data_IF_339206920377
#
_entry.id   IF_339206920377
#
_cell.length_a   1.000
_cell.length_b   1.000
_cell.length_c   1.000
_cell.angle_alpha   90.00
_cell.angle_beta   90.00
_cell.angle_gamma   90.00
#
_symmetry.space_group_name_H-M   'P 1'
#
loop_
_entity.id
_entity.type
_entity.pdbx_description
1 polymer ?
#
# COMPACT_ATOMS: atom_id res chain seq x y z
N UNK A 1 10.18 -21.98 9.47
CA UNK A 1 9.46 -21.11 7.78
C UNK A 1 8.56 -20.53 8.52
N UNK A 2 8.71 -19.08 7.60
CA UNK A 2 7.40 -18.16 8.40
C UNK A 2 6.24 -18.05 6.94
N UNK A 3 5.07 -18.75 7.55
CA UNK A 3 4.37 -18.30 6.58
C UNK A 3 3.76 -17.07 5.92
N UNK A 4 4.31 -16.22 6.08
CA UNK A 4 4.19 -14.62 5.95
C UNK A 4 5.00 -14.81 4.63
N UNK A 5 6.14 -15.25 4.46
CA UNK A 5 7.19 -14.95 3.48
C UNK A 5 6.71 -15.97 2.69
N UNK A 6 6.08 -16.69 2.46
CA UNK A 6 5.50 -17.76 1.41
C UNK A 6 4.38 -16.72 0.87
N UNK A 7 3.24 -16.28 1.39
CA UNK A 7 2.02 -15.62 1.26
C UNK A 7 2.60 -14.50 0.48
N UNK A 8 3.21 -13.33 1.37
CA UNK A 8 4.42 -12.03 0.39
C UNK A 8 4.74 -12.65 -1.10
N UNK A 9 5.37 -13.67 -1.15
CA UNK A 9 5.67 -14.11 -2.32
C UNK A 9 4.85 -14.27 -3.46
N UNK A 10 3.84 -15.06 -3.18
CA UNK A 10 2.60 -15.34 -3.58
C UNK A 10 2.06 -14.67 -3.92
N UNK A 11 1.86 -13.29 -3.22
CA UNK A 11 0.85 -12.26 -3.61
C UNK A 11 1.54 -10.79 -4.22
N UNK A 12 3.28 -11.37 -4.81
CA UNK A 12 4.10 -10.58 -5.30
C UNK A 12 3.67 -10.60 -7.02
N UNK A 13 3.78 -12.60 -7.17
CA UNK A 13 3.31 -13.08 -8.36
C UNK A 13 1.99 -13.08 -8.92
N UNK A 14 0.66 -12.52 -7.71
CA UNK A 14 -0.68 -12.60 -8.58
C UNK A 14 -1.00 -11.31 -8.16
N UNK A 15 -0.32 -10.27 -8.64
CA UNK A 15 -1.30 -8.39 -8.07
C UNK A 15 -1.96 -9.25 -9.14
N UNK A 16 -3.18 -7.99 -8.30
CA UNK A 16 -4.43 -8.12 -8.57
C UNK A 16 -4.31 -6.54 -10.02
N UNK A 17 -5.63 -6.56 -10.44
CA UNK A 17 -5.57 -5.42 -11.69
C UNK A 17 -4.91 -4.17 -11.40
N UNK A 18 -5.67 -3.79 -9.88
CA UNK A 18 -5.67 -2.33 -9.55
C UNK A 18 -4.46 -2.44 -8.88
N UNK A 19 -3.38 -3.25 -8.39
CA UNK A 19 -2.14 -3.31 -7.89
C UNK A 19 -1.18 -3.30 -8.95
N UNK A 20 -1.50 -3.84 -10.29
CA UNK A 20 -0.96 -3.68 -11.38
C UNK A 20 -0.84 -2.18 -11.95
N UNK A 21 -1.90 -1.61 -11.74
CA UNK A 21 -2.29 -0.13 -12.30
C UNK A 21 -0.76 0.88 -11.30
N UNK A 22 -1.26 0.69 -9.90
CA UNK A 22 -0.79 1.34 -9.38
C UNK A 22 1.16 0.83 -9.64
N UNK A 23 1.12 -0.14 -9.46
CA UNK A 23 2.57 -0.80 -9.60
C UNK A 23 3.58 -0.03 -10.72
N UNK A 24 2.87 0.15 -11.45
CA UNK A 24 2.99 0.38 -13.46
C UNK A 24 3.49 1.85 -12.99
N UNK A 25 2.97 2.66 -11.74
CA UNK A 25 3.75 4.01 -11.68
C UNK A 25 4.57 4.16 -10.57
N UNK A 26 4.66 3.19 -9.93
CA UNK A 26 5.61 3.47 -8.53
C UNK A 26 6.88 2.44 -8.74
N UNK A 27 7.26 1.50 -10.16
CA UNK A 27 8.25 0.67 -9.67
C UNK A 27 8.87 1.34 -11.23
N UNK A 28 10.18 0.99 -10.65
CA UNK A 28 12.18 1.38 -11.16
C UNK A 28 11.92 2.84 -11.08
N UNK A 29 11.77 3.43 -10.01
CA UNK A 29 12.19 4.91 -9.20
C UNK A 29 11.67 5.64 -10.68
N UNK A 30 10.31 5.20 -10.71
CA UNK A 30 9.96 6.64 -12.40
C UNK A 30 9.37 7.59 -11.23
N UNK A 31 8.79 7.19 -9.73
CA UNK A 31 7.76 8.28 -9.37
C UNK A 31 9.15 9.01 -8.42
N UNK A 32 9.40 10.47 -8.89
CA UNK A 32 10.44 11.12 -7.89
C UNK A 32 11.50 10.27 -7.33
N UNK A 33 11.61 9.28 -7.99
CA UNK A 33 13.15 8.59 -7.98
C UNK A 33 12.76 7.62 -6.95
N UNK A 34 12.01 7.30 -5.82
CA UNK A 34 11.95 6.45 -4.75
C UNK A 34 11.56 5.55 -5.40
N UNK A 35 12.05 4.42 -4.74
CA UNK A 35 11.73 2.98 -4.43
C UNK A 35 10.67 2.41 -3.60
N UNK A 36 10.11 1.70 -4.27
CA UNK A 36 8.62 0.93 -3.63
C UNK A 36 8.98 -0.25 -3.66
N UNK A 37 8.86 -1.16 -2.73
CA UNK A 37 8.87 -2.65 -2.44
C UNK A 37 7.08 -2.86 -2.41
N UNK A 38 6.68 -4.23 -3.29
CA UNK A 38 5.34 -4.89 -2.93
C UNK A 38 5.08 -5.38 -2.35
N UNK A 39 4.20 -5.62 -1.55
CA UNK A 39 3.39 -7.18 -0.53
C UNK A 39 5.00 -7.49 0.53
N UNK A 40 5.25 -6.45 1.15
CA UNK A 40 6.52 -5.97 2.07
C UNK A 40 5.70 -6.89 3.28
N UNK A 41 6.59 -7.19 4.52
CA UNK A 41 6.46 -7.74 5.69
C UNK A 41 6.79 -6.93 6.64
N UNK A 42 5.76 -6.29 7.97
CA UNK A 42 6.51 -5.62 8.74
C UNK A 42 5.37 -5.91 9.84
N UNK A 43 6.43 -6.95 10.49
CA UNK A 43 5.57 -7.91 11.58
C UNK A 43 4.75 -8.79 11.62
N UNK A 44 3.31 -8.49 11.60
CA UNK A 44 2.80 -9.93 11.44
C UNK A 44 2.41 -9.52 10.06
N UNK A 45 2.25 -8.13 9.64
CA UNK A 45 1.33 -8.13 8.40
C UNK A 45 2.27 -7.96 7.10
N UNK A 46 1.61 -8.10 5.78
CA UNK A 46 1.77 -7.88 4.38
C UNK A 46 0.93 -6.13 4.33
N UNK A 47 2.14 -5.41 3.42
CA UNK A 47 1.45 -4.25 3.14
C UNK A 47 1.45 -4.34 1.29
N UNK A 48 0.34 -3.42 0.93
CA UNK A 48 0.81 -3.83 -0.74
C UNK A 48 1.89 -3.07 -1.26
N UNK A 49 2.24 -1.83 -0.77
CA UNK A 49 3.33 -0.84 -1.38
C UNK A 49 4.00 -0.25 -0.09
N UNK A 50 5.58 -0.24 -0.26
CA UNK A 50 5.86 0.80 0.96
C UNK A 50 6.96 1.11 0.43
N UNK A 51 7.15 3.09 1.04
CA UNK A 51 8.26 3.10 0.00
C UNK A 51 9.17 3.40 1.79
N UNK A 52 10.48 3.22 1.56
CA UNK A 52 11.27 3.06 2.86
C UNK A 52 11.82 4.33 3.17
N UNK A 53 12.24 4.89 2.29
CA UNK A 53 12.55 6.16 2.45
C UNK A 53 12.48 7.32 3.02
N UNK A 54 10.77 7.03 2.77
CA UNK A 54 9.89 8.27 3.02
C UNK A 54 8.90 7.93 4.08
N UNK A 55 8.83 6.22 4.64
CA UNK A 55 8.18 5.71 5.71
C UNK A 55 6.24 5.95 5.18
N UNK A 56 6.17 5.43 4.32
CA UNK A 56 4.96 5.70 3.62
C UNK A 56 4.23 4.40 2.83
N UNK A 57 3.42 4.20 3.65
CA UNK A 57 2.83 2.34 3.26
C UNK A 57 1.35 3.10 2.23
N UNK A 58 1.26 2.62 1.12
CA UNK A 58 -0.37 2.32 0.11
C UNK A 58 -0.35 1.21 0.14
N UNK A 59 -1.79 1.87 0.23
CA UNK A 59 -3.15 0.48 0.25
C UNK A 59 -4.06 0.42 -0.52
N UNK A 60 -4.58 -0.43 -1.47
CA UNK A 60 -5.49 -0.79 -2.13
C UNK A 60 -6.60 -1.51 -1.69
N UNK A 61 -7.65 -1.09 -1.17
CA UNK A 61 -8.71 -1.70 -0.62
C UNK A 61 -10.41 -1.89 -1.52
N UNK A 62 -10.23 -2.99 -1.55
CA UNK A 62 -11.67 -3.46 -2.00
C UNK A 62 -12.95 -2.88 -1.57
N UNK A 63 -12.94 -2.29 -0.61
CA UNK A 63 -14.36 -1.73 0.13
C UNK A 63 -15.43 -2.47 0.46
N UNK A 64 -14.84 -4.35 0.97
CA UNK A 64 -15.78 -5.05 1.62
C UNK A 64 -15.75 -5.60 2.86
N UNK A 65 -15.28 -4.31 3.79
CA UNK A 65 -15.03 -4.35 4.91
C UNK A 65 -16.00 -3.86 6.00
N UNK A 66 -17.17 -4.47 5.78
CA UNK A 66 -18.21 -4.31 6.83
C UNK A 66 -19.09 -4.94 7.97
N UNK A 67 -18.00 -5.75 8.68
CA UNK A 67 -18.13 -6.55 9.81
C UNK A 67 -17.51 -6.06 10.58
N UNK A 68 -17.45 -5.48 11.88
CA UNK A 68 -17.70 -5.40 12.98
C UNK A 68 -16.05 -6.03 13.37
N UNK A 69 -15.58 -7.43 12.66
CA UNK A 69 -14.69 -8.07 13.08
C UNK A 69 -13.55 -7.23 12.46
N UNK A 70 -14.15 -6.91 11.04
CA UNK A 70 -12.60 -6.36 10.00
C UNK A 70 -12.46 -4.92 9.97
N UNK A 71 -13.60 -4.17 10.74
CA UNK A 71 -12.97 -3.08 11.36
C UNK A 71 -11.50 -3.07 12.57
N UNK A 72 -11.91 -3.71 13.52
CA UNK A 72 -11.61 -4.07 14.86
C UNK A 72 -9.84 -3.95 14.23
N UNK A 73 -9.77 -5.47 13.36
CA UNK A 73 -8.52 -5.61 12.97
C UNK A 73 -8.08 -4.71 11.93
N UNK A 74 -8.46 -3.55 11.10
CA UNK A 74 -8.08 -2.74 10.56
C UNK A 74 -7.83 -1.73 11.27
N UNK A 75 -8.42 -1.65 12.36
CA UNK A 75 -7.50 -0.35 13.26
C UNK A 75 -6.17 -1.08 14.01
N UNK A 76 -6.35 -2.35 14.21
CA UNK A 76 -5.08 -2.44 15.22
C UNK A 76 -3.80 -2.54 14.54
N UNK A 77 -4.30 -2.89 13.20
CA UNK A 77 -3.29 -2.80 12.16
C UNK A 77 -2.89 -1.92 11.90
N UNK A 78 -3.67 -0.81 11.32
CA UNK A 78 -3.18 0.94 11.07
C UNK A 78 -2.18 1.45 12.30
N UNK A 79 -2.82 0.82 13.42
CA UNK A 79 -1.99 1.34 14.79
C UNK A 79 -0.63 0.75 15.13
N UNK A 80 -0.50 -0.57 14.43
CA UNK A 80 0.75 -0.61 14.81
C UNK A 80 1.32 -0.29 13.58
N UNK A 81 0.93 -0.08 12.84
CA UNK A 81 2.01 0.86 11.22
C UNK A 81 2.16 1.68 12.10
N UNK A 82 1.35 2.59 12.64
CA UNK A 82 1.55 3.80 12.88
C UNK A 82 3.03 3.93 13.85
N UNK A 83 2.88 3.23 14.78
CA UNK A 83 3.82 2.89 16.31
C UNK A 83 5.06 3.04 15.64
N UNK A 84 5.51 2.23 14.06
CA UNK A 84 6.29 2.00 13.55
C UNK A 84 7.04 3.07 12.90
N UNK A 85 6.32 4.23 12.69
CA UNK A 85 6.75 5.41 12.08
C UNK A 85 6.35 5.35 11.04
N UNK A 86 5.06 4.42 10.28
CA UNK A 86 4.58 4.37 8.96
C UNK A 86 3.02 5.32 9.08
N UNK A 87 3.03 5.99 7.65
CA UNK A 87 1.85 6.94 7.26
C UNK A 87 1.46 5.69 6.18
N UNK A 88 -0.42 5.70 6.63
CA UNK A 88 -0.83 4.94 5.61
C UNK A 88 -1.13 5.52 4.86
N UNK A 89 -1.35 5.38 3.82
CA UNK A 89 -2.48 5.94 2.77
C UNK A 89 -3.46 4.84 2.10
N UNK A 90 -4.35 4.76 2.13
CA UNK A 90 -5.43 3.68 1.67
C UNK A 90 -5.67 4.54 0.14
N UNK A 91 -6.51 3.60 -1.03
CA UNK A 91 -7.10 4.11 -1.57
C UNK A 91 -8.02 2.73 -2.21
N UNK A 92 -9.08 3.26 -2.86
CA UNK A 92 -10.54 2.38 -2.93
C UNK A 92 -10.12 1.61 -4.46
N UNK A 93 -9.98 0.16 -4.52
CA UNK A 93 -10.00 -0.37 -6.07
C UNK A 93 -10.84 0.60 -7.06
N UNK A 94 -12.24 1.16 -6.69
CA UNK A 94 -12.83 2.17 -7.88
C UNK A 94 -11.83 3.67 -7.59
N UNK A 95 -11.55 3.61 -6.94
CA UNK A 95 -10.37 5.31 -7.52
C UNK A 95 -9.33 4.57 -8.19
N UNK A 96 -8.70 3.52 -8.00
CA UNK A 96 -7.80 3.01 -9.25
C UNK A 96 -8.15 2.98 -10.36
N UNK A 97 -9.41 2.69 -10.70
CA UNK A 97 -9.69 2.22 -11.51
C UNK A 97 -10.91 3.25 -12.55
N UNK A 98 -11.32 4.18 -11.62
CA UNK A 98 -11.68 5.49 -11.99
C UNK A 98 -11.65 6.84 -11.99
N UNK A 99 -10.64 7.14 -10.93
CA UNK A 99 -9.63 7.82 -10.65
C UNK A 99 -8.53 7.99 -10.79
N UNK A 100 -8.20 7.29 -11.44
CA UNK A 100 -6.20 7.66 -11.39
C UNK A 100 -5.76 8.80 -11.30
N UNK A 101 -6.19 9.67 -11.99
CA UNK A 101 -5.50 10.82 -11.60
C UNK A 101 -5.66 10.94 -10.54
N UNK A 102 -6.77 11.53 -9.59
CA UNK A 102 -6.63 11.77 -8.47
C UNK A 102 -5.99 11.09 -7.57
N UNK A 103 -5.80 9.51 -7.65
CA UNK A 103 -4.92 9.02 -7.06
C UNK A 103 -3.70 9.50 -7.10
N UNK A 104 -3.30 9.76 -8.22
CA UNK A 104 -2.06 10.25 -8.81
C UNK A 104 -1.88 11.69 -8.04
N UNK A 105 -2.50 12.24 -8.17
CA UNK A 105 -2.67 13.81 -7.35
C UNK A 105 -2.01 14.06 -5.50
N UNK A 106 -3.12 13.08 -5.10
CA UNK A 106 -2.74 12.93 -3.59
C UNK A 106 -1.49 12.07 -3.53
N UNK A 107 -0.77 11.15 -4.26
CA UNK A 107 0.49 10.80 -4.52
C UNK A 107 1.72 11.86 -4.17
N UNK A 108 1.25 12.67 -5.54
CA UNK A 108 2.51 13.83 -5.27
C UNK A 108 2.03 14.96 -4.33
N UNK A 109 1.03 15.22 -3.57
CA UNK A 109 1.05 15.80 -2.77
C UNK A 109 1.55 15.70 -1.16
N UNK A 110 1.50 13.85 -1.05
CA UNK A 110 2.10 13.56 -0.10
C UNK A 110 3.71 13.06 0.05
N UNK A 111 4.29 12.78 -1.26
CA UNK A 111 5.55 12.80 -1.59
C UNK A 111 5.91 13.85 -2.14
N UNK A 112 5.61 14.60 -2.88
CA UNK A 112 6.51 16.04 -3.77
C UNK A 112 6.35 17.08 -2.50
N UNK A 113 5.63 17.10 -1.36
CA UNK A 113 5.99 18.27 -0.51
C UNK A 113 7.25 18.74 -0.25
N UNK A 114 8.59 17.81 0.15
CA UNK A 114 9.68 18.25 1.02
C UNK A 114 10.81 18.84 -0.46
N UNK A 115 10.17 19.27 -1.64
CA UNK A 115 10.97 19.61 -2.68
C UNK A 115 11.51 20.57 -2.08
#
# INVERSE_FOLDING_TARGET
MNDLTAKARELRCNLTPQEKILWNILKNRQFYGYRFLRQYIIGNYIVDFLCKEKHIIIEIDGGQHNEEKDIVYDTKRTKYLNSKGYQVIRFWNNDIDNNIEGVYKILQQTFGKDS
#
